data_IF_558783578256
#
_entry.id   IF_558783578256
#
_cell.length_a   1.000
_cell.length_b   1.000
_cell.length_c   1.000
_cell.angle_alpha   90.00
_cell.angle_beta   90.00
_cell.angle_gamma   90.00
#
_symmetry.space_group_name_H-M   'P 1'
#
loop_
_entity.id
_entity.type
_entity.pdbx_description
1 polymer ?
#
# COMPACT_ATOMS: atom_id res chain seq x y z
N UNK A 1 -13.33 0.31 8.76
CA UNK A 1 -13.14 -0.40 7.83
C UNK A 1 -11.17 -0.71 8.32
N UNK A 2 -10.81 -2.04 7.93
CA UNK A 2 -9.62 -2.42 8.26
C UNK A 2 -8.50 -1.84 7.63
N UNK A 3 -7.26 -1.71 7.97
CA UNK A 3 -5.85 -1.43 7.08
C UNK A 3 -5.80 -2.27 5.96
N UNK A 4 -6.54 -3.38 5.66
CA UNK A 4 -6.17 -3.87 4.85
C UNK A 4 -7.71 -4.37 4.22
N UNK A 5 -8.49 -3.39 4.44
CA UNK A 5 -9.74 -3.02 2.90
C UNK A 5 -9.42 -1.79 2.63
N UNK A 6 -8.68 -0.96 3.27
CA UNK A 6 -8.63 0.97 2.75
C UNK A 6 -7.13 0.62 1.54
N UNK A 7 -6.34 -0.40 1.99
CA UNK A 7 -5.15 -0.30 0.88
C UNK A 7 -5.93 -1.02 -0.33
N UNK A 8 -6.52 -2.79 0.25
CA UNK A 8 -7.31 -2.85 -1.37
C UNK A 8 -7.83 -1.89 -1.91
N UNK A 9 -8.77 -1.26 -1.27
CA UNK A 9 -9.71 -0.95 -1.98
C UNK A 9 -9.04 0.56 -2.96
N UNK A 10 -7.89 1.17 -2.54
CA UNK A 10 -6.86 1.92 -3.07
C UNK A 10 -6.27 1.69 -4.57
N UNK A 11 -5.34 0.10 -4.07
CA UNK A 11 -5.18 -0.57 -5.35
C UNK A 11 -6.22 -0.87 -6.31
N UNK A 12 -7.54 -0.96 -6.30
CA UNK A 12 -8.71 -1.64 -7.48
C UNK A 12 -8.86 -0.28 -8.04
N UNK A 13 -8.83 0.60 -6.93
CA UNK A 13 -9.37 2.31 -7.23
C UNK A 13 -8.11 2.69 -8.59
N UNK A 14 -7.11 2.66 -8.03
CA UNK A 14 -5.68 2.36 -9.22
C UNK A 14 -6.02 2.30 -10.32
N UNK A 15 -6.72 0.80 -10.54
CA UNK A 15 -6.62 -0.11 -11.81
C UNK A 15 -5.56 -1.29 -11.59
N UNK A 16 -5.02 -0.95 -10.52
CA UNK A 16 -3.77 -2.12 -10.43
C UNK A 16 -4.25 -3.65 -9.49
N UNK A 17 -4.11 -4.54 -10.13
CA UNK A 17 -3.77 -5.52 -9.11
C UNK A 17 -2.85 -6.11 -8.14
N UNK A 18 -3.21 -6.22 -7.12
CA UNK A 18 -2.13 -6.76 -5.81
C UNK A 18 -1.14 -7.49 -6.28
N UNK A 19 -0.91 -8.04 -7.80
CA UNK A 19 0.24 -8.89 -8.05
C UNK A 19 1.20 -8.02 -9.12
N UNK A 20 0.58 -6.95 -9.34
CA UNK A 20 0.98 -6.06 -10.35
C UNK A 20 1.83 -4.86 -9.05
N UNK A 21 1.33 -4.31 -8.43
CA UNK A 21 2.01 -3.52 -7.38
C UNK A 21 3.12 -4.46 -6.74
N UNK A 22 2.83 -5.26 -6.46
CA UNK A 22 3.71 -6.30 -5.90
C UNK A 22 5.05 -6.76 -6.80
N UNK A 23 4.80 -6.91 -8.44
CA UNK A 23 5.85 -6.82 -9.35
C UNK A 23 6.33 -5.50 -9.54
N UNK A 24 6.16 -4.34 -9.64
CA UNK A 24 6.61 -3.32 -9.76
C UNK A 24 7.30 -2.80 -8.55
N UNK A 25 6.94 -3.39 -7.42
CA UNK A 25 7.49 -2.95 -6.14
C UNK A 25 9.15 -3.54 -5.93
N UNK A 26 8.78 -4.96 -6.60
CA UNK A 26 9.92 -5.41 -6.73
C UNK A 26 11.03 -5.15 -7.90
N UNK A 27 10.49 -4.69 -9.06
CA UNK A 27 10.84 -3.85 -10.14
C UNK A 27 11.95 -2.89 -9.92
N UNK A 28 11.05 -1.73 -9.31
CA UNK A 28 11.54 -0.52 -8.69
C UNK A 28 12.87 -0.38 -8.00
N UNK A 29 12.70 -1.52 -6.28
CA UNK A 29 12.84 -1.12 -5.30
C UNK A 29 14.09 -2.68 -5.06
N UNK A 30 14.07 -3.52 -6.36
CA UNK A 30 14.95 -4.77 -6.54
C UNK A 30 14.61 -5.38 -5.13
N UNK A 31 13.26 -5.78 -5.00
CA UNK A 31 12.57 -6.97 -3.69
C UNK A 31 12.67 -8.07 -4.02
N UNK A 32 12.09 -8.84 -3.45
CA UNK A 32 11.80 -10.25 -3.98
C UNK A 32 10.68 -10.41 -2.84
N UNK A 33 9.60 -9.51 -2.78
CA UNK A 33 8.22 -9.55 -1.65
C UNK A 33 7.22 -10.55 -2.97
N UNK A 34 6.53 -11.78 -2.29
CA UNK A 34 5.52 -12.02 -3.05
C UNK A 34 4.12 -11.27 -1.96
N UNK A 35 3.04 -11.55 -3.15
CA UNK A 35 1.30 -11.28 -3.16
C UNK A 35 1.13 -11.78 -1.51
N UNK A 36 1.35 -13.16 -1.51
CA UNK A 36 1.13 -13.80 0.16
C UNK A 36 2.36 -13.13 1.00
N UNK A 37 3.01 -12.38 1.27
CA UNK A 37 3.89 -11.82 1.77
C UNK A 37 2.99 -10.10 2.28
N UNK A 38 2.84 -9.43 1.29
CA UNK A 38 2.11 -8.93 1.47
C UNK A 38 0.68 -8.64 2.14
N UNK A 39 -0.13 -9.25 1.37
CA UNK A 39 -1.70 -10.00 1.80
C UNK A 39 -1.48 -10.38 3.32
N UNK A 40 -0.24 -10.72 3.82
CA UNK A 40 0.15 -11.13 5.29
C UNK A 40 0.05 -10.25 6.06
N UNK A 41 1.21 -9.04 5.80
CA UNK A 41 1.14 -8.07 6.53
C UNK A 41 0.15 -7.27 6.54
N UNK A 42 -0.28 -7.30 5.43
CA UNK A 42 -2.07 -6.15 5.32
C UNK A 42 -2.89 -6.61 6.42
N UNK A 43 -3.02 -8.16 6.34
CA UNK A 43 -3.80 -8.99 7.87
C UNK A 43 -3.36 -9.02 9.05
N UNK A 44 -2.11 -8.99 9.45
CA UNK A 44 -1.35 -8.61 10.37
C UNK A 44 -1.12 -7.38 10.99
N UNK A 45 -1.87 -6.62 10.21
CA UNK A 45 -1.15 -4.99 10.61
C UNK A 45 0.06 -4.48 10.63
N UNK A 46 1.11 -5.01 9.95
CA UNK A 46 2.55 -5.34 10.36
C UNK A 46 3.22 -4.31 9.12
N UNK A 47 2.37 -4.06 8.50
CA UNK A 47 2.80 -3.27 7.04
C UNK A 47 3.61 -2.15 7.53
N UNK A 48 4.99 -1.57 7.20
CA UNK A 48 6.16 -0.67 7.37
C UNK A 48 5.61 0.02 7.04
N UNK A 49 5.67 1.67 7.22
CA UNK A 49 5.93 2.64 6.85
C UNK A 49 5.97 2.77 5.47
N UNK A 50 7.03 2.54 5.14
CA UNK A 50 7.79 2.48 3.63
C UNK A 50 7.63 1.47 2.68
N UNK A 51 6.59 0.67 3.24
CA UNK A 51 5.88 -0.54 2.60
C UNK A 51 4.77 0.05 2.14
N UNK A 52 4.03 0.98 2.79
CA UNK A 52 3.10 2.08 2.33
C UNK A 52 3.44 2.87 1.55
N UNK A 53 4.10 3.49 1.48
CA UNK A 53 4.66 4.61 0.68
C UNK A 53 4.95 4.12 -0.66
N UNK A 54 5.77 2.69 -0.84
CA UNK A 54 6.05 2.34 -2.13
C UNK A 54 4.86 1.37 -2.37
N UNK A 55 3.85 1.17 -1.90
CA UNK A 55 2.56 0.82 -2.54
C UNK A 55 1.94 1.77 -2.96
N UNK A 56 1.70 3.27 -2.51
CA UNK A 56 0.82 4.52 -2.88
C UNK A 56 2.26 4.80 -3.78
N UNK A 57 2.98 4.99 -4.14
CA UNK A 57 3.68 5.06 -5.26
C UNK A 57 3.40 4.66 -6.48
N UNK A 58 3.49 3.34 -6.34
CA UNK A 58 3.28 2.55 -7.16
C UNK A 58 1.94 2.05 -8.07
N UNK A 59 1.08 2.91 -6.87
CA UNK A 59 -0.14 3.17 -7.32
C UNK A 59 -0.96 4.62 -8.10
N UNK A 60 0.22 5.12 -8.18
CA UNK A 60 0.09 6.41 -8.24
C UNK A 60 -0.70 7.44 -7.39
N UNK A 61 -0.19 7.51 -6.23
CA UNK A 61 -0.84 8.16 -5.27
C UNK A 61 0.65 8.03 -4.34
N UNK A 62 0.11 9.48 -3.48
CA UNK A 62 1.17 10.00 -2.23
C UNK A 62 0.96 9.76 -0.75
N UNK A 63 1.29 9.42 0.18
CA UNK A 63 1.00 9.40 1.05
C UNK A 63 1.68 11.24 2.08
N UNK A 64 0.42 11.77 2.46
CA UNK A 64 0.50 13.23 3.16
C UNK A 64 -0.34 12.90 4.49
N UNK A 65 1.03 13.82 5.32
CA UNK A 65 0.48 13.96 6.87
C UNK A 65 -0.35 16.26 6.67
N UNK A 66 -1.62 15.48 6.48
CA UNK A 66 -2.67 16.84 7.14
C UNK A 66 -2.88 16.50 8.35
N UNK A 67 -2.69 17.57 9.21
CA UNK A 67 -2.94 18.25 10.11
C UNK A 67 -4.73 18.16 10.20
N UNK A 68 -4.85 17.52 11.22
CA UNK A 68 -6.46 17.45 11.73
C UNK A 68 -6.60 19.08 11.96
N UNK A 69 -7.30 19.38 11.17
CA UNK A 69 -7.79 20.95 11.37
C UNK A 69 -8.52 21.29 13.04
N UNK A 70 -7.86 22.05 13.72
CA UNK A 70 -8.55 22.12 15.16
C UNK A 70 -9.94 22.84 15.01
N UNK A 71 -10.59 21.87 14.72
CA UNK A 71 -12.19 22.43 14.55
C UNK A 71 -13.00 21.74 14.45
N UNK A 72 -13.39 21.26 15.96
CA UNK A 72 -14.58 20.45 16.77
C UNK A 72 -14.35 21.29 17.97
#
# INVERSE_FOLDING_TARGET
MGLKEEIKSAIVRSGCTMSEVVRRINEQYGRQDSVANLSNKLTRGTLKYREAQEIAEVIGYRIEWVRKDEQE
#
